data_IF_654816893523
#
_entry.id   IF_654816893523
#
_cell.length_a   1.000
_cell.length_b   1.000
_cell.length_c   1.000
_cell.angle_alpha   90.00
_cell.angle_beta   90.00
_cell.angle_gamma   90.00
#
_symmetry.space_group_name_H-M   'P 1'
#
loop_
_entity.id
_entity.type
_entity.pdbx_description
1 polymer ?
#
# COMPACT_ATOMS: atom_id res chain seq x y z
N UNK A 1 -43.94 -5.58 7.91
CA UNK A 1 -43.12 -4.86 7.77
C UNK A 1 -42.00 -4.80 7.32
N UNK A 2 -41.74 -4.10 6.14
CA UNK A 2 -40.91 -4.63 4.85
C UNK A 2 -39.80 -4.74 5.30
N UNK A 3 -38.90 -5.69 5.37
CA UNK A 3 -37.41 -6.03 5.53
C UNK A 3 -36.80 -5.51 4.12
N UNK A 4 -36.02 -4.58 3.91
CA UNK A 4 -35.53 -4.27 2.69
C UNK A 4 -34.46 -4.85 2.56
N UNK A 5 -33.88 -5.57 1.60
CA UNK A 5 -32.93 -6.49 0.94
C UNK A 5 -31.14 -5.56 1.17
N UNK A 6 -30.49 -6.47 2.35
CA UNK A 6 -29.05 -5.89 2.63
C UNK A 6 -28.43 -5.29 1.95
N UNK A 7 -28.44 -5.35 0.55
CA UNK A 7 -27.18 -4.63 -0.37
C UNK A 7 -27.77 -3.24 -0.23
N UNK A 8 -29.33 -2.58 -0.30
CA UNK A 8 -29.86 -1.63 -0.12
C UNK A 8 -29.39 -0.41 1.29
N UNK A 9 -28.99 -1.51 2.16
CA UNK A 9 -28.70 -0.66 3.71
C UNK A 9 -27.43 -0.13 3.31
N UNK A 10 -26.49 -1.27 3.04
CA UNK A 10 -25.26 -0.36 2.48
C UNK A 10 -24.66 0.79 1.81
N UNK A 11 -25.33 0.80 0.55
CA UNK A 11 -25.66 1.78 -0.43
C UNK A 11 -26.41 2.99 0.28
N UNK A 12 -27.18 3.07 1.21
CA UNK A 12 -27.59 4.48 2.04
C UNK A 12 -26.74 4.58 3.21
N UNK A 13 -26.34 3.35 3.85
CA UNK A 13 -24.40 4.03 4.89
C UNK A 13 -23.64 4.72 4.18
N UNK A 14 -22.97 4.48 2.90
CA UNK A 14 -22.23 4.91 2.54
C UNK A 14 -22.51 6.15 1.84
N UNK A 15 -24.12 6.67 1.61
CA UNK A 15 -23.83 7.80 0.84
C UNK A 15 -24.39 8.74 2.36
N UNK A 16 -24.76 8.11 3.62
CA UNK A 16 -24.46 8.71 5.07
C UNK A 16 -23.11 9.38 5.30
N UNK A 17 -22.30 8.41 5.15
CA UNK A 17 -21.23 9.11 5.39
C UNK A 17 -20.52 9.72 4.49
N UNK A 18 -20.49 10.16 3.01
CA UNK A 18 -19.94 10.44 2.38
C UNK A 18 -20.75 12.30 2.36
N UNK A 19 -22.29 12.07 2.77
CA UNK A 19 -23.37 13.47 3.03
C UNK A 19 -22.45 13.99 4.41
N UNK A 20 -22.21 13.30 5.64
CA UNK A 20 -21.50 13.93 6.48
C UNK A 20 -19.89 14.29 6.40
N UNK A 21 -18.89 13.67 5.57
CA UNK A 21 -17.75 13.66 5.16
C UNK A 21 -17.60 15.51 4.60
N UNK A 22 -19.01 15.17 3.67
CA UNK A 22 -19.07 16.89 2.76
C UNK A 22 -20.02 17.95 3.83
N UNK A 23 -20.59 17.71 5.02
CA UNK A 23 -21.05 18.49 5.74
C UNK A 23 -19.81 18.87 6.35
N UNK A 24 -18.65 18.27 7.09
CA UNK A 24 -17.93 18.56 8.10
C UNK A 24 -16.90 19.53 7.23
N UNK A 25 -16.34 18.97 5.92
CA UNK A 25 -15.51 19.99 5.22
C UNK A 25 -16.35 21.37 5.04
N UNK A 26 -17.80 21.62 4.65
CA UNK A 26 -18.30 23.09 4.82
C UNK A 26 -18.10 23.44 5.62
N UNK A 27 -18.61 22.88 7.35
CA UNK A 27 -18.19 23.69 8.37
C UNK A 27 -17.06 24.04 8.91
N UNK A 28 -16.15 23.42 8.30
CA UNK A 28 -14.66 23.77 8.61
C UNK A 28 -14.49 25.16 7.54
N UNK A 29 -14.50 24.66 6.47
CA UNK A 29 -14.14 25.91 5.27
C UNK A 29 -15.23 27.03 5.80
N UNK A 30 -16.59 27.18 6.09
CA UNK A 30 -17.44 28.48 6.93
C UNK A 30 -16.66 29.31 8.06
N UNK A 31 -16.11 28.05 8.94
CA UNK A 31 -15.80 28.18 9.98
C UNK A 31 -14.17 29.28 9.86
N UNK A 32 -14.02 28.81 8.70
CA UNK A 32 -12.24 29.87 8.47
C UNK A 32 -13.21 31.08 7.85
N UNK A 33 -14.09 30.84 6.78
CA UNK A 33 -14.24 32.18 6.29
C UNK A 33 -14.77 33.07 6.60
N UNK A 34 -15.52 32.96 8.02
CA UNK A 34 -16.27 33.70 9.16
C UNK A 34 -15.00 34.23 9.63
N UNK A 35 -13.98 34.14 10.15
CA UNK A 35 -13.01 34.41 10.81
C UNK A 35 -12.28 36.01 10.15
N UNK A 36 -12.15 36.94 10.89
CA UNK A 36 -11.00 38.16 10.19
C UNK A 36 -10.30 37.83 9.44
N UNK A 37 -9.71 38.19 8.78
CA UNK A 37 -8.27 38.18 7.90
C UNK A 37 -7.06 38.09 9.16
N UNK A 38 -7.00 38.65 9.53
CA UNK A 38 -5.39 38.71 10.59
C UNK A 38 -5.67 37.34 11.57
N UNK A 39 -6.85 36.83 11.61
CA UNK A 39 -7.00 35.40 12.66
C UNK A 39 -6.42 34.26 11.46
N UNK A 40 -7.17 34.36 10.41
CA UNK A 40 -6.50 33.11 9.30
C UNK A 40 -5.15 33.48 9.22
N UNK A 41 -4.49 34.74 8.77
CA UNK A 41 -3.20 34.93 9.14
C UNK A 41 -2.25 33.85 9.94
N UNK A 42 -2.90 34.65 11.24
CA UNK A 42 -2.12 34.33 12.16
C UNK A 42 -2.16 32.47 12.41
N UNK A 43 -3.31 31.96 12.35
CA UNK A 43 -3.76 30.52 12.30
C UNK A 43 -2.73 29.94 11.57
N UNK A 44 -2.56 29.93 10.20
CA UNK A 44 -1.95 29.12 9.28
C UNK A 44 -0.18 29.40 8.90
N UNK A 45 0.03 30.87 9.75
CA UNK A 45 1.61 30.61 10.47
C UNK A 45 1.26 30.26 11.38
N UNK A 46 0.78 29.81 12.44
CA UNK A 46 1.46 29.02 13.42
C UNK A 46 1.15 26.97 12.83
N UNK A 47 0.82 27.00 12.27
CA UNK A 47 0.44 25.80 11.20
C UNK A 47 1.39 25.52 10.27
N UNK A 48 2.05 26.45 9.89
CA UNK A 48 3.15 26.44 8.83
C UNK A 48 4.47 26.01 9.78
N UNK A 49 4.58 27.21 10.93
CA UNK A 49 5.26 26.40 11.98
C UNK A 49 5.46 25.18 12.38
N UNK A 50 4.61 24.77 12.91
CA UNK A 50 4.26 23.84 13.79
C UNK A 50 4.26 22.22 12.70
N UNK A 51 4.04 23.01 11.45
CA UNK A 51 5.07 21.66 10.27
C UNK A 51 6.04 21.66 9.85
N UNK A 52 7.04 23.13 10.01
CA UNK A 52 8.41 23.15 9.99
C UNK A 52 8.67 22.32 11.53
N UNK A 53 8.61 22.95 12.45
CA UNK A 53 8.82 21.97 13.92
C UNK A 53 8.77 20.90 13.85
N UNK A 54 7.61 19.97 12.98
CA UNK A 54 7.93 18.31 13.00
C UNK A 54 8.68 18.24 12.37
N UNK A 55 8.95 18.72 10.81
CA UNK A 55 10.03 18.31 10.06
C UNK A 55 11.66 18.01 10.93
N UNK A 56 11.82 18.79 11.13
CA UNK A 56 12.86 19.20 11.88
C UNK A 56 13.25 17.90 13.44
N UNK A 57 11.60 17.79 14.05
CA UNK A 57 11.97 16.62 14.65
C UNK A 57 12.28 15.43 14.12
N UNK A 58 11.41 14.76 13.29
CA UNK A 58 11.56 13.47 11.91
C UNK A 58 13.19 13.59 11.56
N UNK A 59 13.74 14.60 11.06
CA UNK A 59 14.97 14.41 10.92
C UNK A 59 16.06 14.53 12.46
N UNK A 60 15.86 15.06 13.35
CA UNK A 60 16.73 14.51 14.57
C UNK A 60 16.26 13.42 14.86
N UNK A 61 14.64 12.31 14.84
CA UNK A 61 15.02 11.04 15.51
C UNK A 61 15.12 10.21 14.25
N UNK A 62 15.30 10.40 13.35
CA UNK A 62 16.12 9.56 12.24
C UNK A 62 17.36 9.79 12.35
N UNK A 63 18.18 10.61 12.98
CA UNK A 63 19.51 10.90 13.01
C UNK A 63 20.14 10.15 14.61
N UNK A 64 19.01 10.16 15.41
CA UNK A 64 19.26 9.53 16.73
C UNK A 64 19.20 8.28 17.11
N UNK A 65 18.07 7.50 15.38
CA UNK A 65 18.18 6.08 15.28
C UNK A 65 19.64 5.42 14.38
N UNK A 66 20.01 6.68 13.37
CA UNK A 66 21.20 5.97 12.82
C UNK A 66 22.74 5.71 13.81
N UNK A 67 22.23 6.90 15.00
CA UNK A 67 23.73 7.28 15.97
C UNK A 67 23.38 5.91 16.52
N UNK A 68 21.99 5.68 17.05
CA UNK A 68 21.92 4.49 18.22
C UNK A 68 21.93 3.42 17.45
N UNK A 69 21.89 2.96 16.22
CA UNK A 69 22.61 1.70 15.59
C UNK A 69 23.99 1.63 15.54
N UNK A 70 24.66 2.60 15.37
CA UNK A 70 26.03 2.87 14.97
C UNK A 70 27.11 2.40 16.37
N UNK A 71 26.45 3.23 17.75
CA UNK A 71 26.88 3.04 18.92
C UNK A 71 26.51 1.68 19.50
N UNK A 72 25.34 0.58 18.85
CA UNK A 72 24.76 -0.93 19.09
C UNK A 72 25.93 -1.70 17.92
N UNK A 73 26.64 -1.20 17.08
CA UNK A 73 27.29 -1.43 16.17
C UNK A 73 29.19 -1.49 16.61
N UNK A 74 29.27 -0.64 17.70
CA UNK A 74 30.52 -0.22 18.26
C UNK A 74 30.58 -1.22 19.05
N UNK A 75 29.41 -1.68 19.90
CA UNK A 75 29.55 -2.64 21.50
C UNK A 75 29.42 -4.02 20.81
N UNK A 76 29.46 -4.18 19.62
CA UNK A 76 29.44 -5.97 19.28
C UNK A 76 30.60 -6.03 18.47
N UNK A 77 31.70 -5.40 18.15
CA UNK A 77 32.90 -5.05 17.57
C UNK A 77 34.15 -5.38 18.61
N UNK A 78 33.87 -6.09 19.94
CA UNK A 78 35.05 -6.06 20.63
C UNK A 78 35.25 -7.51 21.45
N UNK A 79 33.94 -8.11 20.62
CA UNK A 79 34.67 -9.96 21.03
C UNK A 79 34.93 -10.80 19.43
N UNK A 80 35.90 -11.04 18.93
CA UNK A 80 35.93 -11.86 17.81
C UNK A 80 36.54 -10.85 16.67
N UNK A 81 37.51 -10.02 17.35
CA UNK A 81 38.65 -10.05 15.97
C UNK A 81 39.61 -11.82 15.66
N UNK A 82 39.55 -12.18 14.64
CA UNK A 82 40.08 -12.51 13.60
C UNK A 82 39.24 -14.47 12.70
N UNK A 83 39.00 -13.27 11.42
CA UNK A 83 39.40 -14.57 10.21
C UNK A 83 39.07 -13.49 9.30
N UNK A 84 40.36 -12.78 8.75
CA UNK A 84 40.77 -12.43 7.52
C UNK A 84 39.86 -12.98 5.92
N UNK A 85 39.47 -11.88 5.14
CA UNK A 85 40.07 -11.64 3.87
C UNK A 85 38.42 -12.33 2.85
N UNK A 86 37.31 -11.22 2.93
CA UNK A 86 37.26 -10.74 1.55
C UNK A 86 36.07 -9.99 1.34
N UNK A 87 35.75 -8.76 1.48
CA UNK A 87 34.83 -7.99 0.78
C UNK A 87 33.73 -8.59 0.67
N UNK A 88 32.38 -8.42 1.55
CA UNK A 88 31.31 -7.77 1.37
C UNK A 88 30.28 -7.50 2.06
N UNK A 89 29.77 -6.80 2.69
CA UNK A 89 29.07 -6.47 4.07
C UNK A 89 27.61 -7.92 4.61
N UNK A 90 27.94 -8.80 5.57
CA UNK A 90 26.80 -9.44 5.50
C UNK A 90 25.64 -8.39 6.71
N UNK A 91 24.77 -8.42 6.26
CA UNK A 91 23.59 -8.26 6.97
C UNK A 91 22.89 -9.08 8.25
N UNK A 92 23.25 -8.93 9.61
CA UNK A 92 23.05 -9.34 10.41
C UNK A 92 21.54 -9.19 11.39
N UNK A 93 20.29 -9.72 10.93
CA UNK A 93 19.18 -9.38 11.56
C UNK A 93 18.74 -10.04 12.82
N UNK A 94 18.89 -10.06 13.76
CA UNK A 94 17.86 -10.13 15.32
C UNK A 94 17.43 -11.92 15.41
N UNK A 95 18.77 -11.88 15.70
CA UNK A 95 18.57 -13.56 16.83
C UNK A 95 20.30 -14.25 17.32
N UNK A 96 20.97 -13.33 17.42
CA UNK A 96 22.65 -13.69 17.56
C UNK A 96 23.07 -14.36 16.71
N UNK A 97 22.62 -13.50 14.97
CA UNK A 97 23.02 -14.23 14.36
C UNK A 97 22.95 -15.59 14.05
N UNK A 98 22.18 -16.22 14.75
CA UNK A 98 21.50 -17.73 13.84
C UNK A 98 20.56 -17.74 12.94
N UNK A 99 20.06 -16.65 12.30
CA UNK A 99 19.21 -16.97 11.04
C UNK A 99 20.00 -16.01 10.10
N UNK A 100 20.59 -16.66 9.19
CA UNK A 100 21.30 -16.10 7.99
C UNK A 100 20.15 -15.86 6.91
N UNK A 101 19.89 -14.54 6.41
CA UNK A 101 19.16 -14.43 5.75
C UNK A 101 19.41 -14.41 4.56
N UNK A 102 18.86 -14.79 3.23
CA UNK A 102 19.90 -14.07 2.09
C UNK A 102 19.70 -12.52 1.61
N UNK A 103 20.56 -12.42 1.09
CA UNK A 103 21.01 -11.15 0.36
C UNK A 103 19.71 -10.51 -0.26
N UNK A 104 19.51 -9.34 0.15
CA UNK A 104 18.75 -8.53 -0.28
C UNK A 104 18.64 -8.24 -2.05
N UNK A 105 17.57 -8.97 -3.46
CA UNK A 105 17.96 -8.84 -4.55
C UNK A 105 17.92 -7.57 -4.89
N UNK A 106 18.82 -7.11 -5.85
CA UNK A 106 18.35 -5.73 -6.67
C UNK A 106 17.06 -5.38 -7.15
N UNK A 107 16.66 -4.30 -6.51
CA UNK A 107 15.29 -3.75 -6.79
C UNK A 107 15.59 -3.68 -8.34
N UNK A 108 14.04 -4.18 -8.81
CA UNK A 108 14.20 -4.43 -10.66
C UNK A 108 14.39 -2.91 -11.11
N UNK A 109 14.63 -2.40 -12.30
CA UNK A 109 14.77 -1.19 -12.77
C UNK A 109 14.00 -0.15 -12.92
N UNK A 110 12.75 -1.17 -13.28
CA UNK A 110 11.24 -0.38 -13.74
C UNK A 110 11.13 0.52 -12.14
N UNK A 111 11.22 -0.32 -11.34
CA UNK A 111 10.74 0.19 -9.51
C UNK A 111 11.64 1.21 -9.26
N UNK A 112 12.91 1.07 -9.30
CA UNK A 112 14.33 2.29 -8.82
C UNK A 112 13.98 3.11 -9.41
N UNK A 113 13.46 3.43 -10.66
CA UNK A 113 13.47 4.60 -11.34
C UNK A 113 12.07 5.17 -10.94
N UNK A 114 11.02 4.61 -10.82
CA UNK A 114 9.43 4.96 -10.59
C UNK A 114 9.46 5.55 -8.99
N UNK A 115 10.59 5.02 -8.26
CA UNK A 115 10.96 5.43 -7.22
C UNK A 115 12.08 6.41 -6.65
N UNK A 116 12.60 7.17 -8.12
CA UNK A 116 13.73 8.38 -7.85
C UNK A 116 13.04 9.50 -7.77
N UNK A 117 11.78 10.21 -8.31
CA UNK A 117 11.52 11.13 -8.21
C UNK A 117 11.75 12.16 -9.19
N UNK A 118 12.86 11.80 -10.06
CA UNK A 118 13.38 12.75 -10.92
C UNK A 118 13.10 13.03 -12.46
N UNK A 119 11.75 12.08 -13.09
CA UNK A 119 10.92 12.14 -14.26
C UNK A 119 9.44 12.33 -13.81
N UNK A 120 8.86 12.90 -14.74
CA UNK A 120 7.16 13.03 -14.49
C UNK A 120 6.72 11.54 -14.15
N UNK A 121 6.70 10.59 -14.93
CA UNK A 121 6.34 9.32 -14.11
C UNK A 121 6.17 9.04 -12.99
N UNK A 122 7.98 9.22 -12.39
CA UNK A 122 8.35 9.07 -10.81
C UNK A 122 7.91 9.73 -9.86
N UNK A 123 7.34 10.80 -10.24
CA UNK A 123 6.59 11.93 -9.91
C UNK A 123 4.98 11.58 -9.45
N UNK A 124 4.26 11.41 -10.82
CA UNK A 124 3.23 10.67 -10.58
C UNK A 124 3.02 9.18 -9.81
N UNK A 125 3.55 8.54 -9.98
CA UNK A 125 4.14 7.23 -9.60
C UNK A 125 4.37 7.23 -7.83
N UNK A 126 4.87 8.23 -6.90
CA UNK A 126 5.05 8.64 -6.07
C UNK A 126 3.94 9.22 -5.36
N UNK A 127 3.09 10.31 -6.36
CA UNK A 127 1.81 11.22 -5.39
C UNK A 127 1.08 9.53 -5.56
N UNK A 128 0.88 9.02 -6.17
CA UNK A 128 -0.34 7.57 -6.17
C UNK A 128 0.50 6.08 -5.92
N UNK A 129 1.04 6.06 -5.36
CA UNK A 129 2.16 4.91 -5.05
C UNK A 129 0.92 3.72 -4.37
N UNK A 130 0.11 4.21 -3.58
CA UNK A 130 -0.48 3.29 -2.82
C UNK A 130 -1.83 2.82 -3.93
N UNK A 131 -1.99 3.58 -4.83
CA UNK A 131 -3.17 3.12 -5.26
C UNK A 131 -2.45 2.20 -6.68
N UNK A 132 -1.15 2.34 -6.52
CA UNK A 132 -0.57 1.55 -7.77
C UNK A 132 -0.10 0.01 -6.65
N UNK A 133 0.07 0.25 -5.69
CA UNK A 133 0.57 -0.98 -4.86
C UNK A 133 -1.33 -1.82 -4.69
N UNK A 134 -2.30 -0.74 -4.47
CA UNK A 134 -3.51 -1.24 -4.55
C UNK A 134 -4.07 -2.29 -5.97
N UNK A 135 -3.75 -1.97 -6.91
CA UNK A 135 -4.08 -2.13 -7.77
C UNK A 135 -3.30 -3.37 -8.84
N UNK A 136 -2.09 -3.72 -7.93
CA UNK A 136 -1.00 -4.75 -7.71
C UNK A 136 -1.20 -5.74 -6.65
N UNK A 137 -2.35 -5.62 -5.95
CA UNK A 137 -2.38 -6.34 -4.68
C UNK A 137 -3.17 -7.65 -5.22
N UNK A 138 -2.14 -9.01 -4.77
CA UNK A 138 -2.89 -10.09 -4.88
C UNK A 138 -4.13 -10.30 -3.91
N UNK A 139 -3.67 -9.67 -2.78
CA UNK A 139 -5.15 -9.81 -1.64
C UNK A 139 -5.47 -8.55 -1.14
N UNK A 140 -6.89 -8.70 -0.67
CA UNK A 140 -7.67 -7.59 0.08
C UNK A 140 -6.72 -7.74 1.46
N UNK A 141 -7.14 -7.13 2.51
CA UNK A 141 -7.00 -7.17 3.92
C UNK A 141 -8.18 -6.80 4.43
N UNK A 142 -8.37 -8.27 5.27
CA UNK A 142 -9.54 -7.78 6.27
C UNK A 142 -8.95 -7.71 7.81
N UNK A 143 -10.43 -7.06 8.69
CA UNK A 143 -9.30 -6.94 10.03
C UNK A 143 -10.59 -5.74 10.22
N UNK A 144 -10.91 -5.40 11.91
CA UNK A 144 -11.68 -4.17 12.28
C UNK A 144 -10.97 -2.88 12.24
N UNK A 145 -11.21 -1.98 10.83
CA UNK A 145 -10.85 -0.80 11.32
C UNK A 145 -11.45 0.08 12.70
N UNK A 146 -10.75 0.72 13.49
CA UNK A 146 -11.02 1.38 14.43
C UNK A 146 -11.09 2.89 13.95
N UNK A 147 -12.27 3.60 13.34
CA UNK A 147 -12.40 4.69 13.17
C UNK A 147 -12.53 5.84 13.91
N UNK A 148 -12.82 5.11 15.27
CA UNK A 148 -13.22 6.50 16.25
C UNK A 148 -12.44 7.76 16.77
N UNK A 149 -11.04 7.50 16.63
CA UNK A 149 -10.09 8.51 16.88
C UNK A 149 -9.74 9.21 15.60
N UNK A 150 -10.05 9.50 14.53
CA UNK A 150 -9.57 10.51 13.37
C UNK A 150 -10.48 11.36 13.11
N UNK A 151 -11.39 11.68 14.43
CA UNK A 151 -12.12 12.65 14.09
C UNK A 151 -11.60 14.23 14.83
N UNK A 152 -10.16 14.09 15.33
CA UNK A 152 -9.64 15.05 15.70
C UNK A 152 -8.52 16.06 14.73
N UNK A 153 -7.92 17.21 15.32
CA UNK A 153 -7.02 17.75 14.40
C UNK A 153 -5.43 16.93 14.61
N UNK A 154 -5.61 15.80 15.21
CA UNK A 154 -4.19 15.47 15.51
C UNK A 154 -3.68 14.58 13.48
N UNK A 155 -2.67 13.75 13.88
CA UNK A 155 -2.12 12.83 12.97
C UNK A 155 -3.38 11.95 12.53
N UNK A 156 -3.51 11.18 11.16
CA UNK A 156 -4.56 9.89 11.26
C UNK A 156 -3.76 9.21 11.70
N UNK A 157 -4.21 8.24 12.53
CA UNK A 157 -3.75 7.06 13.25
C UNK A 157 -4.88 5.68 12.45
N UNK A 158 -4.52 4.87 11.55
CA UNK A 158 -5.04 3.75 10.98
C UNK A 158 -5.03 2.36 12.28
N UNK A 159 -6.01 2.39 12.86
CA UNK A 159 -5.60 1.07 14.37
C UNK A 159 -7.04 0.25 13.72
N UNK A 160 -6.38 -1.13 13.58
CA UNK A 160 -7.38 -2.31 13.38
C UNK A 160 -7.62 -2.86 14.94
N UNK A 161 -8.20 -3.29 14.90
CA UNK A 161 -8.65 -4.62 15.76
C UNK A 161 -8.81 -5.86 15.52
N UNK A 162 -8.36 -6.97 16.43
CA UNK A 162 -8.78 -8.42 16.19
C UNK A 162 -7.52 -8.66 15.37
N UNK A 163 -8.13 -9.94 14.58
CA UNK A 163 -6.93 -10.54 13.51
C UNK A 163 -7.18 -10.02 12.71
N UNK A 164 -5.55 -9.24 12.14
CA UNK A 164 -5.49 -8.97 10.68
C UNK A 164 -5.33 -10.16 9.62
N UNK A 165 -6.01 -10.21 8.55
CA UNK A 165 -5.59 -11.32 8.10
C UNK A 165 -5.79 -10.42 6.18
N UNK A 166 -4.74 -11.29 5.31
CA UNK A 166 -5.40 -11.30 4.21
C UNK A 166 -6.57 -12.31 3.51
N UNK A 167 -7.38 -11.52 3.07
CA UNK A 167 -8.75 -12.06 2.16
C UNK A 167 -8.35 -12.34 0.66
N UNK A 168 -8.27 -13.50 0.37
CA UNK A 168 -8.32 -14.33 -1.15
C UNK A 168 -9.46 -14.41 -1.56
N UNK A 169 -9.85 -13.57 -2.39
CA UNK A 169 -11.57 -13.89 -2.99
C UNK A 169 -11.59 -15.11 -4.17
N UNK A 170 -12.44 -15.36 -4.47
CA UNK A 170 -12.51 -16.24 -6.01
C UNK A 170 -11.52 -15.79 -6.52
N UNK A 171 -11.28 -16.83 -7.62
CA UNK A 171 -10.37 -16.74 -8.97
C UNK A 171 -11.31 -16.25 -9.50
N UNK A 172 -12.03 -15.98 -10.20
CA UNK A 172 -13.28 -15.42 -11.08
C UNK A 172 -13.95 -14.59 -10.31
N UNK A 173 -14.51 -13.26 -10.86
CA UNK A 173 -15.31 -12.41 -10.55
C UNK A 173 -16.75 -12.69 -10.58
N UNK A 174 -17.73 -12.38 -9.55
CA UNK A 174 -19.20 -13.00 -9.27
C UNK A 174 -19.88 -11.91 -10.94
N UNK A 175 -20.70 -12.66 -11.63
CA UNK A 175 -21.26 -12.33 -12.86
C UNK A 175 -21.71 -10.86 -12.47
N UNK A 176 -21.01 -9.91 -13.99
CA UNK A 176 -21.51 -8.59 -13.70
C UNK A 176 -20.67 -7.88 -12.65
N UNK A 177 -20.15 -8.48 -11.78
CA UNK A 177 -18.71 -7.25 -11.23
C UNK A 177 -17.13 -7.41 -11.53
N UNK A 178 -16.70 -6.45 -11.65
CA UNK A 178 -15.40 -6.16 -12.58
C UNK A 178 -14.19 -6.71 -11.71
N UNK A 179 -13.14 -7.46 -12.08
CA UNK A 179 -12.24 -8.38 -11.56
C UNK A 179 -11.05 -7.44 -10.69
N UNK A 180 -10.97 -7.84 -9.23
CA UNK A 180 -10.37 -7.58 -8.41
C UNK A 180 -9.14 -8.52 -7.50
N UNK A 181 -8.20 -7.96 -7.22
CA UNK A 181 -7.00 -8.09 -6.48
C UNK A 181 -6.24 -9.53 -7.52
N UNK A 182 -6.44 -10.57 -6.97
CA UNK A 182 -5.99 -12.06 -7.58
C UNK A 182 -6.64 -12.42 -9.17
N UNK A 183 -7.88 -11.72 -9.11
CA UNK A 183 -8.74 -12.10 -9.70
C UNK A 183 -8.25 -11.75 -11.24
N UNK A 184 -7.57 -10.14 -11.51
CA UNK A 184 -6.99 -9.77 -12.40
C UNK A 184 -6.12 -10.09 -13.00
N UNK A 185 -5.64 -11.21 -12.24
CA UNK A 185 -4.32 -11.95 -12.89
C UNK A 185 -4.40 -13.45 -13.63
N UNK A 186 -6.26 -13.85 -13.64
CA UNK A 186 -6.75 -14.50 -14.49
C UNK A 186 -7.10 -14.25 -15.56
N UNK A 187 -7.07 -12.63 -16.54
CA UNK A 187 -7.40 -12.01 -17.82
C UNK A 187 -6.41 -12.08 -18.55
N UNK A 188 -6.49 -11.85 -19.43
CA UNK A 188 -5.92 -11.58 -21.10
C UNK A 188 -4.49 -9.92 -20.20
N UNK A 189 -3.80 -9.97 -20.76
CA UNK A 189 -2.61 -8.45 -20.78
C UNK A 189 -3.65 -7.44 -21.12
N UNK A 190 -4.29 -7.03 -21.93
CA UNK A 190 -5.33 -5.87 -22.15
C UNK A 190 -6.00 -5.70 -21.06
N UNK A 191 -7.33 -6.58 -20.91
CA UNK A 191 -7.91 -6.81 -19.51
C UNK A 191 -7.34 -6.72 -18.10
N UNK A 192 -6.29 -7.05 -18.20
CA UNK A 192 -5.74 -6.78 -16.59
C UNK A 192 -5.50 -5.26 -16.55
N UNK A 193 -4.62 -4.88 -17.89
CA UNK A 193 -4.14 -3.40 -17.69
C UNK A 193 -5.39 -2.61 -17.50
N UNK A 194 -7.07 -2.43 -18.38
CA UNK A 194 -8.18 -1.95 -18.34
C UNK A 194 -8.51 -1.88 -16.66
N UNK A 195 -8.51 -3.03 -16.08
CA UNK A 195 -8.78 -3.65 -14.79
C UNK A 195 -8.24 -2.64 -13.64
N UNK A 196 -7.05 -2.68 -13.89
CA UNK A 196 -6.23 -1.69 -12.52
C UNK A 196 -5.96 -0.65 -13.07
N UNK A 197 -6.74 0.10 -14.69
CA UNK A 197 -7.33 1.68 -14.63
C UNK A 197 -7.79 1.93 -14.13
N UNK A 198 -9.28 0.82 -14.06
CA UNK A 198 -10.46 1.15 -13.85
C UNK A 198 -10.55 0.29 -11.84
N UNK A 199 -9.68 -0.02 -11.54
CA UNK A 199 -9.77 -0.22 -10.22
C UNK A 199 -10.72 0.32 -9.56
N UNK A 200 -11.71 -0.91 -8.61
CA UNK A 200 -12.31 0.23 -7.54
C UNK A 200 -11.92 0.51 -6.61
N UNK A 201 -12.60 1.57 -6.11
CA UNK A 201 -11.91 2.53 -5.38
C UNK A 201 -10.34 3.61 -5.41
N UNK A 202 -10.21 3.49 -6.59
CA UNK A 202 -9.39 4.70 -6.83
C UNK A 202 -10.03 5.88 -7.42
N UNK A 203 -10.01 7.11 -6.61
CA UNK A 203 -10.59 8.34 -6.96
C UNK A 203 -9.60 8.63 -7.78
N UNK A 204 -8.05 8.62 -8.25
CA UNK A 204 -7.28 8.95 -9.00
C UNK A 204 -7.16 8.31 -10.42
N UNK A 205 -7.11 9.40 -11.56
CA UNK A 205 -7.00 8.26 -12.68
C UNK A 205 -5.35 8.06 -12.89
N UNK A 206 -5.02 6.73 -12.56
CA UNK A 206 -3.48 5.90 -12.81
C UNK A 206 -3.02 5.81 -14.24
N UNK A 207 -1.73 6.75 -14.49
CA UNK A 207 -1.12 7.00 -15.51
C UNK A 207 -1.01 5.30 -16.37
N UNK A 208 -1.16 5.03 -17.63
CA UNK A 208 -1.67 3.74 -18.07
C UNK A 208 -0.05 3.19 -18.22
N UNK A 209 0.90 4.53 -18.35
CA UNK A 209 2.47 3.80 -19.00
C UNK A 209 2.84 3.28 -17.63
N UNK A 210 2.79 3.76 -16.26
CA UNK A 210 3.48 3.41 -14.95
C UNK A 210 2.43 1.79 -14.90
N UNK A 211 1.19 1.62 -15.25
CA UNK A 211 0.24 0.07 -15.12
C UNK A 211 1.24 -0.73 -15.95
N UNK A 212 1.23 -0.62 -17.51
CA UNK A 212 2.11 -1.36 -18.48
C UNK A 212 3.59 -1.97 -18.11
N UNK A 213 4.30 -0.62 -17.48
CA UNK A 213 5.46 -0.68 -17.03
C UNK A 213 5.71 -1.73 -15.63
N UNK A 214 4.82 -1.92 -15.14
CA UNK A 214 4.54 -2.29 -13.25
C UNK A 214 4.00 -3.95 -13.53
N UNK A 215 3.40 -4.42 -15.07
CA UNK A 215 3.03 -5.42 -15.70
C UNK A 215 3.78 -5.80 -15.84
N UNK A 216 4.24 -5.61 -16.73
CA UNK A 216 5.69 -6.14 -17.40
C UNK A 216 6.83 -6.90 -16.51
N UNK A 217 7.14 -5.51 -15.60
CA UNK A 217 7.63 -5.90 -14.64
C UNK A 217 7.35 -7.44 -13.45
N UNK A 218 6.58 -7.56 -13.42
CA UNK A 218 5.62 -8.37 -12.51
C UNK A 218 5.67 -9.81 -13.16
N UNK A 219 5.65 -10.13 -14.18
CA UNK A 219 5.36 -10.84 -14.90
C UNK A 219 6.45 -11.50 -15.04
N UNK A 220 7.63 -10.61 -15.08
CA UNK A 220 9.21 -10.83 -15.50
C UNK A 220 9.96 -11.52 -13.91
N UNK A 221 9.23 -11.09 -12.65
CA UNK A 221 10.34 -11.05 -11.58
C UNK A 221 9.19 -11.93 -10.76
N UNK A 222 7.72 -12.13 -10.71
CA UNK A 222 6.95 -12.64 -9.69
C UNK A 222 6.63 -13.72 -9.98
N UNK A 223 7.23 -14.95 -9.39
CA UNK A 223 6.63 -16.19 -9.51
C UNK A 223 5.19 -16.28 -9.43
N UNK A 224 4.42 -15.76 -7.88
CA UNK A 224 3.22 -15.48 -8.02
C UNK A 224 2.38 -15.31 -9.12
N UNK A 225 2.86 -14.28 -9.56
CA UNK A 225 2.13 -13.87 -11.20
C UNK A 225 2.11 -15.02 -11.90
N UNK A 226 3.75 -15.40 -12.28
CA UNK A 226 3.36 -16.51 -13.44
C UNK A 226 2.52 -17.57 -13.01
N UNK A 227 2.42 -18.10 -11.43
CA UNK A 227 1.27 -19.22 -11.22
C UNK A 227 -0.04 -18.97 -11.47
N UNK A 228 -0.50 -17.76 -11.55
CA UNK A 228 -1.76 -17.58 -11.57
C UNK A 228 -1.69 -17.75 -13.51
N UNK A 229 -0.97 -16.76 -14.39
CA UNK A 229 -0.67 -17.39 -15.44
C UNK A 229 -1.27 -18.18 -16.10
N UNK A 230 0.16 -19.45 -15.28
CA UNK A 230 -0.51 -20.65 -15.30
C UNK A 230 -1.48 -21.67 -15.26
N UNK A 231 -2.22 -21.07 -14.03
CA UNK A 231 -3.77 -21.38 -14.05
C UNK A 231 -4.43 -21.00 -15.02
N UNK A 232 -4.88 -19.70 -15.13
CA UNK A 232 -5.18 -19.39 -16.65
C UNK A 232 -5.52 -19.98 -17.31
N UNK A 233 -4.31 -20.51 -17.90
CA UNK A 233 -3.80 -21.40 -19.13
C UNK A 233 -4.20 -22.64 -18.98
N UNK A 234 -4.56 -23.35 -17.97
CA UNK A 234 -4.78 -24.31 -17.35
C UNK A 234 -6.47 -24.76 -17.98
N UNK A 235 -6.98 -23.64 -17.03
CA UNK A 235 -8.33 -22.93 -17.27
C UNK A 235 -9.24 -22.78 -18.58
N UNK A 236 -8.61 -21.91 -19.19
CA UNK A 236 -8.81 -21.82 -20.69
C UNK A 236 -8.67 -23.37 -21.64
N UNK A 237 -7.90 -23.71 -21.44
CA UNK A 237 -7.81 -25.32 -21.73
C UNK A 237 -9.28 -26.44 -21.89
N UNK A 238 -9.62 -26.55 -20.57
CA UNK A 238 -10.44 -27.48 -20.14
C UNK A 238 -11.74 -26.75 -19.72
N UNK A 239 -13.03 -27.42 -19.79
CA UNK A 239 -14.08 -27.33 -19.01
C UNK A 239 -14.12 -27.89 -17.70
N UNK A 240 -13.15 -26.60 -17.20
CA UNK A 240 -12.67 -27.19 -15.74
C UNK A 240 -14.25 -26.92 -14.11
N UNK A 241 -14.34 -27.94 -13.77
CA UNK A 241 -14.96 -27.80 -12.89
C UNK A 241 -14.60 -26.95 -11.48
N UNK A 242 -15.36 -26.10 -10.38
CA UNK A 242 -14.59 -25.41 -9.50
C UNK A 242 -13.92 -26.08 -8.80
N UNK A 243 -12.60 -25.13 -9.02
CA UNK A 243 -11.47 -26.02 -8.49
C UNK A 243 -10.92 -24.78 -7.22
N UNK A 244 -10.68 -25.30 -5.92
CA UNK A 244 -9.64 -24.50 -5.51
C UNK A 244 -8.75 -24.71 -5.22
N UNK A 245 -7.78 -23.57 -5.78
CA UNK A 245 -6.58 -23.10 -5.89
C UNK A 245 -5.71 -23.02 -4.47
N UNK A 246 -4.67 -23.43 -3.77
CA UNK A 246 -4.22 -23.64 -2.38
C UNK A 246 -2.65 -23.23 -2.99
N UNK A 247 -2.35 -21.95 -2.58
CA UNK A 247 -1.07 -21.70 -2.21
C UNK A 247 -0.46 -22.34 -1.35
N UNK A 248 0.74 -22.89 -1.27
CA UNK A 248 1.18 -23.74 -0.47
C UNK A 248 2.71 -22.75 -0.61
N UNK A 249 3.43 -22.75 0.49
CA UNK A 249 4.41 -21.94 0.65
C UNK A 249 5.62 -22.85 1.59
N UNK A 250 6.11 -23.37 0.81
CA UNK A 250 6.93 -24.65 1.36
C UNK A 250 7.79 -23.85 1.91
N UNK A 251 8.44 -24.02 3.68
CA UNK A 251 9.11 -23.75 4.39
C UNK A 251 10.60 -24.42 4.37
#
# INVERSE_FOLDING_TARGET
MDDLPEGSKSKIEKRKIERNKRRRERYKQRRMDDLPEEFKYTIEKQRIEQNKRRRELYKQRREQYIKAAQDKRSQETTTHEQTTGQNNGMYNVSNHGKVKLPYLEETPPELKRLLDGTDELSRSFQKNYRMYNTAFSFTSTGGEIDNRYNHGGGPFVYRIFGDYYHQIGSLYPVDGEKPVYSQIYMFDNQQEIESRINFPYNDDILDVRIIETLTEMMERENEVVKMFHDARQRFSSVDCTPSNLRLIVET
#
